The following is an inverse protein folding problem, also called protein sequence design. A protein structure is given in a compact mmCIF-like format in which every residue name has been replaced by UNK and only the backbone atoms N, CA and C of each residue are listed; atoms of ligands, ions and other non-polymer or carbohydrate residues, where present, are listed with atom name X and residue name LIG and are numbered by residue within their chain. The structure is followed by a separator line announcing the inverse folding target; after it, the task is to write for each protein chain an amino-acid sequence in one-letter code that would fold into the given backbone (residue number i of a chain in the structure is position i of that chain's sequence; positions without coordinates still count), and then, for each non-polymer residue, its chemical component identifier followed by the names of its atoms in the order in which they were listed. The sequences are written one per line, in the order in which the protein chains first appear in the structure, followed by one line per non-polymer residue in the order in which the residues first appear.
data_IF_333701411865
#
_entry.id   IF_333701411865
#
_cell.length_a   1.000
_cell.length_b   1.000
_cell.length_c   1.000
_cell.angle_alpha   90.00
_cell.angle_beta   90.00
_cell.angle_gamma   90.00
#
_symmetry.space_group_name_H-M   'P 1'
#
loop_
_entity.id
_entity.type
_entity.pdbx_description
1 polymer ?
#
# COMPACT_ATOMS: atom_id res chain seq x y z
N UNK A 1 -2.82 6.25 12.21
CA UNK A 1 -1.99 6.81 11.98
C UNK A 1 -0.99 5.80 11.28
N UNK A 2 -0.77 6.64 9.97
CA UNK A 2 0.23 5.86 9.06
C UNK A 2 1.40 6.77 9.31
N UNK A 3 2.56 5.80 9.82
CA UNK A 3 3.48 7.02 9.86
C UNK A 3 5.14 6.20 8.95
N UNK A 4 4.56 6.25 7.68
CA UNK A 4 5.78 5.74 6.56
C UNK A 4 5.68 7.14 5.72
N UNK A 5 6.74 6.98 4.69
CA UNK A 5 7.07 7.74 3.89
C UNK A 5 5.33 8.03 2.72
N UNK A 6 5.03 8.77 2.88
CA UNK A 6 3.61 8.90 1.81
C UNK A 6 3.66 9.61 0.93
N UNK A 7 3.53 9.15 -0.35
CA UNK A 7 3.64 9.31 -1.85
C UNK A 7 2.15 9.75 -2.34
N UNK A 8 1.34 9.42 -2.25
CA UNK A 8 -0.08 9.42 -2.84
C UNK A 8 -1.07 9.29 -1.61
N UNK A 9 -2.36 9.65 -2.20
CA UNK A 9 -3.18 9.41 -1.37
C UNK A 9 -4.54 9.20 -2.00
N UNK A 10 -5.28 8.24 -1.97
CA UNK A 10 -6.52 7.89 -2.49
C UNK A 10 -7.67 7.75 -2.22
N UNK A 11 -9.07 7.82 -2.59
CA UNK A 11 -10.42 7.66 -1.88
C UNK A 11 -11.10 6.75 -3.06
N UNK A 12 -11.33 5.26 -2.83
CA UNK A 12 -12.24 4.38 -2.98
C UNK A 12 -13.37 2.88 -1.87
N UNK A 13 -14.61 2.98 -2.96
CA UNK A 13 -14.93 1.92 -2.08
C UNK A 13 -14.28 0.35 -2.54
N UNK A 14 -13.84 0.21 -1.45
CA UNK A 14 -12.57 -1.45 -1.71
C UNK A 14 -13.53 -2.28 -1.22
N UNK A 15 -14.59 -2.66 -0.64
CA UNK A 15 -15.16 -3.78 0.25
C UNK A 15 -16.59 -3.77 -0.24
N UNK A 16 -16.86 -2.68 -0.96
CA UNK A 16 -18.59 -2.15 -1.52
C UNK A 16 -19.68 -2.70 -0.13
N UNK A 17 -18.99 -1.57 0.73
CA UNK A 17 -19.65 -1.38 1.95
C UNK A 17 -20.60 0.32 1.19
N UNK A 18 -20.36 1.28 0.74
CA UNK A 18 -20.66 2.46 0.39
C UNK A 18 -19.95 3.62 1.22
N UNK A 19 -19.10 3.06 2.16
CA UNK A 19 -18.38 3.79 2.51
C UNK A 19 -16.96 3.83 1.91
N UNK A 20 -16.33 5.44 1.34
CA UNK A 20 -15.01 5.33 0.68
C UNK A 20 -14.37 5.12 1.92
N UNK A 21 -12.82 4.32 1.44
CA UNK A 21 -11.90 3.80 1.98
C UNK A 21 -10.53 4.82 1.30
N UNK A 22 -9.86 4.50 2.38
CA UNK A 22 -8.43 5.68 1.79
C UNK A 22 -7.43 4.62 1.94
N UNK A 23 -6.42 5.25 0.89
CA UNK A 23 -5.45 4.34 0.47
C UNK A 23 -3.92 5.36 0.41
N UNK A 24 -3.00 4.71 1.17
CA UNK A 24 -1.87 5.87 1.00
C UNK A 24 -0.51 5.20 0.20
N UNK A 25 -0.19 5.28 -0.22
CA UNK A 25 0.99 4.89 -1.17
C UNK A 25 2.25 5.39 -0.87
N UNK A 26 3.17 4.47 -0.33
CA UNK A 26 4.29 4.57 0.36
C UNK A 26 5.61 4.16 -0.25
N UNK A 27 6.86 4.58 0.46
CA UNK A 27 7.57 3.81 -0.04
C UNK A 27 7.86 2.62 0.41
N UNK A 28 8.68 1.39 -0.21
CA UNK A 28 9.27 -0.15 -0.11
C UNK A 28 10.12 0.27 0.26
N UNK A 29 11.01 -0.22 0.79
CA UNK A 29 12.57 -1.16 1.19
C UNK A 29 12.44 -2.94 1.28
N UNK A 30 12.92 -3.42 -0.08
CA UNK A 30 12.87 -5.03 -0.02
C UNK A 30 14.12 -5.42 1.27
N UNK A 31 15.30 -4.38 1.08
CA UNK A 31 16.23 -4.42 2.55
C UNK A 31 15.54 -4.24 3.69
N UNK A 32 14.59 -2.92 3.93
CA UNK A 32 14.18 -2.87 5.11
C UNK A 32 12.81 -4.28 5.73
N UNK A 33 12.47 -4.49 4.52
CA UNK A 33 11.91 -6.10 4.81
C UNK A 33 12.88 -6.63 5.52
N UNK A 34 13.58 -6.97 5.42
CA UNK A 34 14.57 -8.08 5.56
C UNK A 34 14.94 -8.18 6.59
N UNK A 35 15.46 -6.98 7.07
CA UNK A 35 16.30 -6.40 8.30
C UNK A 35 15.37 -6.12 9.31
N UNK A 36 13.87 -5.78 9.24
CA UNK A 36 12.79 -5.51 9.96
C UNK A 36 12.61 -7.13 10.96
N UNK A 37 12.94 -7.95 10.52
CA UNK A 37 12.46 -9.46 11.09
C UNK A 37 13.94 -9.98 12.38
N UNK A 38 14.65 -8.93 12.43
CA UNK A 38 15.94 -8.85 13.60
C UNK A 38 15.09 -8.26 14.93
N UNK A 39 15.73 -9.23 15.24
CA UNK A 39 15.54 -9.42 17.18
C UNK A 39 15.14 -7.96 17.84
N UNK A 40 16.10 -6.82 17.09
CA UNK A 40 16.10 -5.43 18.07
C UNK A 40 15.29 -4.36 16.75
N UNK A 41 14.60 -4.78 16.10
CA UNK A 41 13.60 -3.60 15.16
C UNK A 41 12.86 -3.24 15.76
N UNK A 42 12.76 -1.69 16.01
CA UNK A 42 11.88 -0.98 16.42
C UNK A 42 10.47 -0.84 15.73
N UNK A 43 9.56 -1.15 16.07
CA UNK A 43 8.18 -1.09 15.63
C UNK A 43 7.71 0.01 14.52
N UNK A 44 8.19 1.61 14.26
CA UNK A 44 8.02 2.35 13.86
C UNK A 44 8.83 2.36 12.50
N UNK A 45 10.02 1.51 12.64
CA UNK A 45 11.00 1.81 11.41
C UNK A 45 10.29 0.35 10.60
N UNK A 46 10.10 -0.77 10.96
CA UNK A 46 9.27 -1.67 10.30
C UNK A 46 8.01 -1.38 9.48
N UNK A 47 6.85 -0.10 10.37
CA UNK A 47 6.17 0.38 9.52
C UNK A 47 6.38 1.00 8.10
N UNK A 48 7.31 1.80 8.44
CA UNK A 48 8.53 2.35 7.08
C UNK A 48 8.32 1.38 5.68
N UNK A 49 9.19 0.38 6.16
CA UNK A 49 9.51 -0.52 5.27
C UNK A 49 8.53 -0.86 4.52
N UNK A 50 7.31 -1.57 5.33
CA UNK A 50 6.21 -1.99 5.17
C UNK A 50 5.32 -1.76 3.37
N UNK A 51 5.67 -0.64 3.18
CA UNK A 51 5.15 -0.44 1.75
C UNK A 51 3.45 0.19 1.95
N UNK A 52 2.58 0.22 1.16
CA UNK A 52 1.27 1.12 0.65
C UNK A 52 0.55 0.54 2.20
N UNK A 53 -0.42 1.43 2.39
CA UNK A 53 -0.98 1.33 3.57
C UNK A 53 -2.90 1.41 2.65
N UNK A 54 -3.98 0.64 3.47
CA UNK A 54 -5.26 0.58 3.45
C UNK A 54 -5.70 0.80 4.35
N UNK A 55 -6.76 1.85 4.49
CA UNK A 55 -7.43 1.92 5.65
C UNK A 55 -8.95 1.38 5.55
N UNK A 56 -9.77 0.94 5.68
CA UNK A 56 -11.01 0.42 5.72
C UNK A 56 -11.74 1.32 6.57
N UNK A 57 -12.99 1.97 6.17
CA UNK A 57 -13.93 3.20 6.21
C UNK A 57 -14.84 2.31 7.11
N UNK A 58 -15.37 2.90 8.42
CA UNK A 58 -15.91 1.92 9.57
C UNK A 58 -16.68 3.22 10.51
N UNK A 59 -18.39 2.64 10.85
CA UNK A 59 -18.80 3.51 11.90
C UNK A 59 -18.08 4.44 12.95
N UNK A 60 -16.84 3.18 13.45
CA UNK A 60 -15.91 4.53 14.23
C UNK A 60 -15.04 5.01 13.70
N UNK A 61 -14.65 5.46 12.51
CA UNK A 61 -13.21 5.36 11.66
C UNK A 61 -12.95 4.47 11.26
N UNK A 62 -11.32 4.67 10.64
CA UNK A 62 -10.70 4.14 9.74
C UNK A 62 -10.04 2.86 10.97
N UNK A 63 -10.14 1.44 9.74
CA UNK A 63 -9.15 0.39 10.17
C UNK A 63 -8.11 -0.32 9.44
N UNK A 64 -6.37 -0.45 10.03
CA UNK A 64 -5.81 -0.75 9.00
C UNK A 64 -5.99 -2.38 8.18
N UNK A 65 -6.48 -2.50 7.24
CA UNK A 65 -6.23 -3.55 6.55
C UNK A 65 -5.45 -3.95 5.70
N UNK A 66 -3.90 -3.45 5.87
CA UNK A 66 -3.51 -3.48 4.89
C UNK A 66 -2.60 -4.48 4.82
N UNK A 67 -2.35 -5.74 5.90
CA UNK A 67 -1.85 -6.94 5.93
C UNK A 67 -2.40 -7.52 5.50
N UNK A 68 -3.89 -7.72 5.78
CA UNK A 68 -4.86 -9.09 5.49
C UNK A 68 -5.45 -8.84 3.47
N UNK A 69 -5.05 -7.57 3.18
CA UNK A 69 -5.74 -6.99 1.77
C UNK A 69 -4.05 -7.30 1.00
N UNK A 70 -3.20 -7.45 1.27
CA UNK A 70 -1.84 -7.84 0.94
C UNK A 70 -1.24 -6.44 -0.22
N UNK A 71 -1.29 -5.30 -0.08
CA UNK A 71 -0.99 -4.58 -0.71
C UNK A 71 0.18 -3.85 0.03
N UNK A 72 0.41 -4.26 0.64
CA UNK A 72 2.06 -3.44 1.48
C UNK A 72 3.00 -3.97 0.57
N UNK A 73 2.79 -5.21 -0.69
CA UNK A 73 3.85 -5.52 -1.53
C UNK A 73 3.54 -4.82 -2.81
N UNK A 74 3.84 -3.69 -2.62
CA UNK A 74 3.49 -2.77 -4.05
C UNK A 74 4.62 -2.31 -4.82
N UNK A 75 6.00 -2.30 -3.89
CA UNK A 75 6.88 -1.52 -4.43
C UNK A 75 7.14 -0.30 -4.14
N UNK A 76 8.05 0.59 -4.53
CA UNK A 76 8.27 1.82 -4.80
C UNK A 76 6.79 3.05 -4.87
N UNK A 77 6.09 2.87 -4.45
CA UNK A 77 5.01 3.98 -4.92
C UNK A 77 5.04 5.43 -5.33
N UNK A 78 4.69 5.81 -6.43
CA UNK A 78 4.77 7.10 -6.92
C UNK A 78 3.34 7.55 -6.82
N UNK A 79 2.36 6.93 -7.33
CA UNK A 79 1.11 7.51 -6.99
C UNK A 79 0.23 6.03 -7.10
N UNK A 80 -1.27 6.21 -6.62
CA UNK A 80 -2.14 5.47 -6.69
C UNK A 80 -3.76 5.90 -6.76
N UNK A 81 -4.64 5.11 -7.71
CA UNK A 81 -5.62 5.55 -7.77
C UNK A 81 -7.00 4.39 -7.55
N UNK A 82 -8.06 4.50 -7.46
CA UNK A 82 -9.38 3.59 -7.61
C UNK A 82 -9.55 2.97 -9.08
N UNK A 83 -9.65 2.35 -9.90
CA UNK A 83 -11.00 1.88 -11.20
C UNK A 83 -11.46 0.72 -11.27
N UNK A 84 -12.63 0.88 -11.58
CA UNK A 84 -12.70 -0.44 -12.08
C UNK A 84 -12.46 -0.97 -13.94
N UNK A 85 -11.55 -1.52 -13.59
CA UNK A 85 -11.06 -2.09 -14.60
C UNK A 85 -10.99 -2.87 -15.70
N UNK A 86 -12.06 -3.68 -14.87
CA UNK A 86 -12.19 -5.31 -15.78
C UNK A 86 -13.97 -5.03 -16.25
N UNK A 87 -14.59 -3.51 -15.15
CA UNK A 87 -15.97 -3.62 -15.67
C UNK A 87 -16.68 -4.72 -14.58
N UNK A 88 -16.32 -5.24 -13.85
CA UNK A 88 -17.13 -6.25 -12.95
C UNK A 88 -17.84 -5.57 -11.36
N UNK A 89 -17.70 -4.31 -11.68
CA UNK A 89 -18.22 -3.88 -10.81
C UNK A 89 -17.61 -3.47 -8.78
N UNK A 90 -16.32 -4.15 -8.92
CA UNK A 90 -15.32 -3.98 -7.93
C UNK A 90 -14.41 -2.60 -8.01
N UNK A 91 -13.79 -2.07 -7.38
CA UNK A 91 -12.67 -1.19 -7.76
C UNK A 91 -11.57 -1.60 -7.56
N UNK A 92 -10.71 -1.84 -8.65
CA UNK A 92 -9.67 -2.69 -8.76
C UNK A 92 -9.04 -1.39 -8.52
N UNK A 93 -7.66 -1.77 -7.55
CA UNK A 93 -6.53 -0.70 -7.28
C UNK A 93 -5.50 -0.75 -8.12
N UNK A 94 -4.85 0.66 -8.37
CA UNK A 94 -3.81 0.57 -9.11
C UNK A 94 -2.50 1.55 -8.39
N UNK A 95 -1.47 1.01 -8.30
CA UNK A 95 -0.49 1.74 -8.00
C UNK A 95 0.73 2.07 -9.27
N UNK A 96 1.43 2.87 -9.26
CA UNK A 96 2.48 3.52 -9.93
C UNK A 96 3.23 3.03 -9.28
N UNK A 97 4.29 2.12 -9.66
CA UNK A 97 5.49 1.76 -8.95
C UNK A 97 6.79 2.35 -9.76
N UNK A 98 8.11 2.60 -9.31
CA UNK A 98 9.08 2.82 -9.43
C UNK A 98 10.31 2.00 -8.93
N UNK A 99 10.47 1.31 -9.10
CA UNK A 99 11.85 0.28 -8.23
C UNK A 99 12.52 -0.52 -9.27
N UNK A 100 13.79 -0.32 -10.08
CA UNK A 100 14.47 -0.86 -11.33
C UNK A 100 15.30 -1.81 -10.07
N UNK A 101 14.53 -3.09 -9.86
CA UNK A 101 15.28 -4.30 -8.79
C UNK A 101 16.52 -4.81 -9.50
N UNK A 102 16.87 -4.78 -11.01
CA UNK A 102 18.02 -5.60 -11.98
C UNK A 102 18.24 -4.63 -12.75
N UNK A 103 19.51 -5.03 -13.40
CA UNK A 103 19.89 -4.39 -14.39
C UNK A 103 19.70 -4.98 -15.65
N UNK A 104 18.39 -5.37 -15.94
CA UNK A 104 18.29 -6.38 -17.18
C UNK A 104 16.98 -5.32 -17.72
N UNK A 105 17.12 -5.14 -19.22
CA UNK A 105 16.45 -3.99 -19.93
C UNK A 105 14.78 -4.77 -20.55
N UNK A 106 15.07 -6.06 -19.91
CA UNK A 106 13.49 -6.94 -20.14
C UNK A 106 12.99 -7.03 -19.53
N UNK A 107 12.60 -6.07 -17.90
CA UNK A 107 11.78 -5.97 -17.07
C UNK A 107 10.90 -4.99 -17.64
N UNK A 108 10.13 -4.90 -18.30
CA UNK A 108 9.14 -4.08 -18.79
C UNK A 108 7.87 -4.94 -19.26
#
# INVERSE_FOLDING_TARGET
EDMAAGMSVSWGDSNRDGAPDLLIGNMFSSAGQRVSYQRNYEAGKKRMARGNTLFIASKDGFQDASIASGITNGGWAWSSGFADLNNDGWQDLVVTNGYLSNSRDDDL
#
